data_IF_564659035394
#
_entry.id   IF_564659035394
#
_cell.length_a   1.000
_cell.length_b   1.000
_cell.length_c   1.000
_cell.angle_alpha   90.00
_cell.angle_beta   90.00
_cell.angle_gamma   90.00
#
_symmetry.space_group_name_H-M   'P 1'
#
loop_
_entity.id
_entity.type
_entity.pdbx_description
1 polymer ?
#
# COMPACT_ATOMS: atom_id res chain seq x y z
N UNK A 1 41.26 -79.99 -9.13
CA UNK A 1 42.58 -79.55 -8.98
C UNK A 1 42.77 -78.74 -9.59
N UNK A 2 43.19 -77.42 -8.99
CA UNK A 2 43.96 -75.77 -9.99
C UNK A 2 43.36 -74.98 -11.04
N UNK A 3 43.41 -74.11 -10.06
CA UNK A 3 43.65 -72.69 -10.76
C UNK A 3 43.76 -72.08 -11.90
N UNK A 4 43.27 -71.67 -12.53
CA UNK A 4 44.00 -70.00 -12.96
C UNK A 4 42.43 -69.01 -13.68
N UNK A 5 42.78 -67.50 -13.38
CA UNK A 5 42.61 -66.50 -14.77
C UNK A 5 41.19 -66.31 -15.10
N UNK A 6 40.51 -65.40 -15.56
CA UNK A 6 41.15 -64.30 -15.24
C UNK A 6 40.02 -63.67 -14.48
N UNK A 7 40.04 -62.11 -13.95
CA UNK A 7 39.41 -61.02 -13.88
C UNK A 7 39.22 -59.76 -14.90
N UNK A 8 38.33 -59.84 -15.31
CA UNK A 8 37.68 -58.35 -15.88
C UNK A 8 36.45 -58.29 -16.25
N UNK A 9 35.38 -58.03 -15.09
CA UNK A 9 34.44 -57.75 -16.06
C UNK A 9 33.56 -56.77 -14.62
N UNK A 10 34.83 -55.98 -14.17
CA UNK A 10 33.61 -54.94 -13.00
C UNK A 10 33.84 -54.03 -13.62
N UNK A 11 33.46 -52.70 -13.12
CA UNK A 11 33.15 -51.31 -13.96
C UNK A 11 32.82 -50.73 -15.30
N UNK A 12 31.44 -50.56 -15.68
CA UNK A 12 31.17 -49.87 -16.25
C UNK A 12 29.63 -50.17 -16.64
N UNK A 13 28.16 -49.57 -16.03
CA UNK A 13 28.01 -48.09 -15.99
C UNK A 13 26.99 -47.87 -14.72
N UNK A 14 27.35 -47.17 -13.97
CA UNK A 14 26.38 -46.34 -13.67
C UNK A 14 27.21 -44.88 -13.29
N UNK A 15 26.40 -44.25 -14.67
CA UNK A 15 26.23 -42.98 -14.78
C UNK A 15 25.14 -42.15 -14.18
N UNK A 16 24.89 -42.14 -12.80
CA UNK A 16 23.77 -41.63 -11.97
C UNK A 16 23.89 -39.87 -12.96
N UNK A 17 22.46 -40.04 -13.53
CA UNK A 17 22.59 -38.27 -14.21
C UNK A 17 21.96 -37.86 -13.29
N UNK A 18 22.97 -37.19 -11.88
CA UNK A 18 22.76 -36.16 -10.75
C UNK A 18 23.14 -34.76 -11.94
N UNK A 19 22.00 -34.55 -12.73
CA UNK A 19 22.06 -32.78 -13.43
C UNK A 19 21.72 -32.05 -12.11
N UNK A 20 22.23 -32.03 -10.79
CA UNK A 20 21.88 -30.92 -10.31
C UNK A 20 22.29 -29.39 -10.68
N UNK A 21 20.80 -28.85 -11.33
CA UNK A 21 20.28 -28.02 -11.83
C UNK A 21 21.47 -26.69 -11.10
N UNK A 22 22.22 -26.13 -11.69
CA UNK A 22 23.02 -25.07 -10.50
C UNK A 22 21.85 -23.77 -9.81
N UNK A 23 22.10 -24.25 -8.75
CA UNK A 23 21.36 -23.46 -7.91
C UNK A 23 21.69 -21.29 -8.62
N UNK A 24 21.30 -20.65 -9.33
CA UNK A 24 21.34 -19.74 -9.59
C UNK A 24 20.78 -18.82 -8.24
N UNK A 25 21.68 -18.74 -7.14
CA UNK A 25 21.61 -17.78 -6.49
C UNK A 25 21.09 -16.35 -7.44
N UNK A 26 20.12 -15.96 -7.27
CA UNK A 26 19.59 -14.76 -7.58
C UNK A 26 20.30 -13.69 -6.99
N UNK A 27 20.54 -12.65 -8.30
CA UNK A 27 21.35 -11.81 -7.34
C UNK A 27 20.61 -10.88 -6.02
N UNK A 28 21.03 -10.81 -4.94
CA UNK A 28 20.82 -10.18 -3.61
C UNK A 28 19.47 -9.11 -4.79
N UNK A 29 18.52 -8.81 -4.15
CA UNK A 29 16.74 -8.08 -4.39
C UNK A 29 17.43 -6.99 -3.29
N UNK A 30 17.27 -5.74 -3.92
CA UNK A 30 17.25 -4.70 -3.03
C UNK A 30 16.27 -4.11 -2.71
N UNK A 31 15.31 -5.38 -3.04
CA UNK A 31 13.70 -4.98 -2.75
C UNK A 31 13.25 -4.54 -1.07
N UNK A 32 12.85 -3.19 -1.24
CA UNK A 32 12.82 -2.84 0.25
C UNK A 32 11.78 -2.94 0.56
N UNK A 33 12.10 -3.91 2.48
CA UNK A 33 10.94 -4.85 2.73
C UNK A 33 10.11 -3.77 3.89
N UNK A 34 9.19 -2.93 3.39
CA UNK A 34 7.89 -2.22 4.27
C UNK A 34 6.60 -3.39 4.91
N UNK A 35 6.06 -3.00 5.34
CA UNK A 35 4.89 -3.75 6.28
C UNK A 35 4.20 -2.65 6.62
N UNK A 36 2.91 -3.23 6.25
CA UNK A 36 1.73 -2.29 6.38
C UNK A 36 1.55 -2.72 7.52
N UNK A 37 0.52 -1.92 8.52
CA UNK A 37 -0.49 -2.23 9.85
C UNK A 37 -1.27 -1.13 10.04
N UNK A 38 -2.39 -1.66 10.69
CA UNK A 38 -3.40 -0.49 11.01
C UNK A 38 -3.94 -1.25 12.43
N UNK A 39 -4.21 -0.33 13.78
CA UNK A 39 -4.22 -0.70 14.75
C UNK A 39 -5.69 0.48 15.14
N UNK A 40 -6.50 0.34 15.49
CA UNK A 40 -7.51 1.55 16.20
C UNK A 40 -8.73 1.12 16.67
N UNK A 41 -9.56 1.71 17.09
CA UNK A 41 -10.93 1.44 17.52
C UNK A 41 -12.35 1.67 16.21
N UNK A 42 -12.78 0.92 15.63
CA UNK A 42 -13.80 1.50 15.10
C UNK A 42 -15.24 0.91 15.99
N UNK A 43 -16.10 2.32 16.14
CA UNK A 43 -17.34 2.03 16.77
C UNK A 43 -16.84 1.53 18.29
N UNK A 44 -15.04 1.87 18.64
CA UNK A 44 -15.12 1.04 20.20
C UNK A 44 -14.83 -0.03 19.85
N UNK A 45 -14.80 -0.81 19.21
CA UNK A 45 -13.98 -2.01 19.25
C UNK A 45 -12.27 -1.92 18.46
N UNK A 46 -11.62 -3.26 19.40
CA UNK A 46 -10.44 -2.58 18.84
C UNK A 46 -10.41 -3.42 17.31
N UNK A 47 -9.95 -3.26 16.13
CA UNK A 47 -9.42 -3.54 15.02
C UNK A 47 -8.56 -3.82 14.42
N UNK A 48 -8.10 -4.55 13.79
CA UNK A 48 -6.23 -4.63 13.78
C UNK A 48 -6.00 -5.41 12.11
N UNK A 49 -5.04 -5.01 11.69
CA UNK A 49 -4.46 -5.58 10.50
C UNK A 49 -3.35 -5.49 10.17
N UNK A 50 -2.35 -6.73 9.49
CA UNK A 50 -0.76 -7.08 10.08
C UNK A 50 -0.81 -7.44 8.80
N UNK A 51 -0.12 -6.83 7.35
CA UNK A 51 0.30 -7.45 6.26
C UNK A 51 0.98 -8.97 6.28
N UNK A 52 1.03 -9.66 6.02
CA UNK A 52 1.40 -11.31 5.45
C UNK A 52 0.39 -11.83 6.75
N UNK A 53 -0.62 -11.50 7.80
CA UNK A 53 -1.87 -12.06 8.50
C UNK A 53 -2.76 -12.52 7.52
N UNK A 54 -3.52 -13.82 7.33
CA UNK A 54 -5.01 -13.39 6.57
C UNK A 54 -5.02 -13.05 5.13
N UNK A 55 -3.60 -13.52 4.46
CA UNK A 55 -3.24 -12.44 3.29
C UNK A 55 -3.62 -10.86 3.42
N UNK A 56 -3.47 -10.27 4.12
CA UNK A 56 -3.28 -8.97 3.77
C UNK A 56 -1.94 -8.27 3.25
N UNK A 57 -2.50 -7.38 2.57
CA UNK A 57 -1.74 -6.58 1.77
C UNK A 57 -1.47 -5.05 1.79
N UNK A 58 -0.26 -4.59 1.86
CA UNK A 58 -0.67 -3.40 1.27
C UNK A 58 -0.69 -2.73 -0.38
N UNK A 59 -1.91 -2.46 -0.98
CA UNK A 59 -1.83 -1.58 -1.97
C UNK A 59 -1.72 -0.18 -2.28
N UNK A 60 -0.92 0.11 -3.33
CA UNK A 60 -0.68 1.62 -3.34
C UNK A 60 -1.59 1.76 -4.85
N UNK A 61 -2.26 2.84 -4.43
CA UNK A 61 -2.50 3.42 -5.65
C UNK A 61 -2.35 5.40 -5.80
N UNK A 62 -2.51 5.43 -7.58
CA UNK A 62 -2.09 6.90 -7.37
C UNK A 62 -2.98 7.22 -8.43
N UNK A 63 -3.65 8.29 -7.98
CA UNK A 63 -4.87 8.99 -9.27
C UNK A 63 -4.11 10.16 -9.46
N UNK A 64 -4.12 10.39 -11.11
CA UNK A 64 -3.89 12.02 -11.88
C UNK A 64 -5.26 12.22 -12.07
N UNK A 65 -5.69 13.19 -11.44
CA UNK A 65 -6.99 13.84 -11.99
C UNK A 65 -6.56 15.34 -12.64
N UNK A 66 -7.03 15.07 -14.52
CA UNK A 66 -6.33 16.43 -15.29
C UNK A 66 -7.49 17.05 -15.21
N UNK A 67 -7.59 18.84 -15.12
CA UNK A 67 -8.14 19.76 -15.10
C UNK A 67 -9.27 19.51 -16.27
N UNK A 68 -10.73 19.16 -15.48
CA UNK A 68 -11.61 18.98 -16.07
C UNK A 68 -12.19 19.53 -17.30
N UNK A 69 -11.70 19.69 -18.58
CA UNK A 69 -12.17 20.12 -19.73
C UNK A 69 -10.98 21.05 -20.73
N UNK A 70 -9.62 20.68 -19.88
CA UNK A 70 -8.86 21.01 -20.55
C UNK A 70 -7.95 19.87 -21.20
N UNK A 71 -7.84 18.99 -22.38
CA UNK A 71 -7.03 17.93 -22.74
C UNK A 71 -6.02 18.73 -23.37
N UNK A 72 -4.71 18.15 -22.44
CA UNK A 72 -3.59 18.44 -22.42
C UNK A 72 -2.92 19.63 -22.03
N UNK A 73 -3.52 19.59 -20.72
CA UNK A 73 -3.51 21.25 -19.62
C UNK A 73 -1.47 20.83 -19.27
N UNK A 74 -1.00 21.65 -19.35
CA UNK A 74 0.42 21.99 -18.51
C UNK A 74 0.27 21.63 -16.41
N UNK A 75 -0.67 21.21 -16.30
CA UNK A 75 -0.95 21.17 -15.05
C UNK A 75 -2.01 19.74 -14.64
N UNK A 76 -1.56 19.26 -13.55
CA UNK A 76 -2.64 18.11 -13.42
C UNK A 76 -1.84 17.87 -11.79
N UNK A 77 -2.99 17.13 -10.74
CA UNK A 77 -3.11 16.74 -9.46
C UNK A 77 -2.79 15.09 -9.26
N UNK A 78 -1.92 15.02 -8.62
CA UNK A 78 -1.61 13.93 -8.15
C UNK A 78 -2.42 13.36 -6.57
N UNK A 79 -3.03 12.32 -6.33
CA UNK A 79 -3.52 11.69 -5.09
C UNK A 79 -3.30 10.25 -4.91
N UNK A 80 -2.48 10.20 -3.58
CA UNK A 80 -1.62 8.96 -3.45
C UNK A 80 -2.59 8.40 -2.41
N UNK A 81 -2.89 6.58 -2.94
CA UNK A 81 -3.76 5.79 -1.76
C UNK A 81 -2.45 5.18 -1.44
N UNK A 82 -2.37 4.95 -0.49
CA UNK A 82 -2.28 3.71 0.68
C UNK A 82 -3.51 2.26 1.44
N UNK A 83 -3.53 1.54 0.60
CA UNK A 83 -4.33 0.52 1.67
C UNK A 83 -4.01 -1.08 1.73
N UNK A 84 -4.47 -1.33 3.15
CA UNK A 84 -4.31 -2.79 3.79
C UNK A 84 -5.68 -3.27 3.46
N UNK A 85 -5.62 -4.02 3.04
CA UNK A 85 -6.80 -5.25 2.45
C UNK A 85 -6.48 -6.58 2.13
N UNK A 86 -7.33 -7.62 2.28
CA UNK A 86 -6.82 -9.48 2.59
C UNK A 86 -7.15 -9.45 0.78
N UNK A 87 -6.29 -10.46 0.15
CA UNK A 87 -6.60 -11.27 -0.95
C UNK A 87 -7.90 -12.06 -1.11
N UNK A 88 -8.70 -12.60 0.25
CA UNK A 88 -8.76 -13.46 0.24
C UNK A 88 -10.65 -12.65 -0.26
N UNK A 89 -11.37 -13.23 -1.28
CA UNK A 89 -12.55 -13.25 -1.31
C UNK A 89 -13.47 -13.18 -0.48
N UNK A 90 -13.29 -13.90 0.57
CA UNK A 90 -14.43 -14.09 2.00
C UNK A 90 -13.96 -12.25 2.68
N UNK A 91 -12.91 -12.15 2.30
CA UNK A 91 -12.73 -11.19 3.59
C UNK A 91 -12.76 -9.61 3.20
N UNK A 92 -13.64 -9.05 3.47
CA UNK A 92 -13.98 -7.59 2.56
C UNK A 92 -13.48 -6.91 3.53
N UNK A 93 -12.67 -6.61 4.55
CA UNK A 93 -12.64 -6.01 5.78
C UNK A 93 -10.72 -4.90 4.64
N UNK A 94 -10.93 -3.89 4.98
CA UNK A 94 -9.95 -2.95 4.39
C UNK A 94 -9.78 -1.32 5.12
N UNK A 95 -8.46 -0.80 5.35
CA UNK A 95 -8.33 0.50 5.62
C UNK A 95 -7.43 0.75 4.79
N UNK A 96 -7.93 1.92 4.26
CA UNK A 96 -6.80 3.19 3.09
C UNK A 96 -6.68 4.45 3.71
N UNK A 97 -6.13 5.05 3.18
CA UNK A 97 -5.35 6.76 3.50
C UNK A 97 -5.32 7.48 1.88
N UNK A 98 -6.18 8.31 1.57
CA UNK A 98 -5.71 9.06 0.45
C UNK A 98 -5.07 10.15 0.97
N UNK A 99 -3.81 10.61 0.14
CA UNK A 99 -3.33 11.86 0.46
C UNK A 99 -2.81 12.57 -0.76
N UNK A 100 -3.17 14.13 -0.93
CA UNK A 100 -3.02 14.72 -2.02
C UNK A 100 -3.14 15.90 -2.72
N UNK A 101 -3.10 16.51 -3.81
CA UNK A 101 -3.18 17.32 -4.43
C UNK A 101 -1.85 17.78 -5.06
N UNK A 102 -0.98 17.07 -5.21
CA UNK A 102 0.74 17.15 -5.66
C UNK A 102 0.50 18.06 -7.19
N UNK A 103 0.47 18.89 -7.84
CA UNK A 103 0.26 19.80 -8.77
C UNK A 103 1.74 19.78 -9.58
N UNK A 104 1.67 18.99 -10.76
CA UNK A 104 2.57 18.60 -11.79
C UNK A 104 2.45 18.74 -13.29
N UNK A 105 2.91 19.08 -14.04
CA UNK A 105 3.04 19.04 -15.62
C UNK A 105 2.75 17.25 -16.00
N UNK A 106 2.05 16.62 -16.48
CA UNK A 106 2.22 16.04 -17.06
C UNK A 106 2.20 15.73 -18.64
N UNK A 107 2.35 16.68 -19.74
CA UNK A 107 3.59 16.63 -20.91
C UNK A 107 4.79 16.96 -20.95
N UNK A 108 5.43 16.47 -19.46
CA UNK A 108 6.36 16.58 -19.54
C UNK A 108 6.88 15.57 -19.00
N UNK A 109 6.49 14.96 -17.61
CA UNK A 109 6.07 14.34 -17.14
C UNK A 109 5.16 13.33 -16.62
N UNK A 110 5.16 11.76 -17.05
CA UNK A 110 3.82 11.04 -16.31
C UNK A 110 3.39 10.71 -14.98
N UNK A 111 4.10 11.46 -14.21
CA UNK A 111 4.22 11.15 -12.10
C UNK A 111 5.32 12.33 -12.19
N UNK A 112 4.80 12.78 -11.28
CA UNK A 112 5.61 13.98 -10.36
C UNK A 112 7.17 13.57 -10.30
N UNK A 113 7.79 14.72 -10.54
CA UNK A 113 9.34 14.33 -10.35
C UNK A 113 9.69 13.91 -8.99
N UNK A 114 10.95 13.01 -8.63
CA UNK A 114 11.26 12.84 -7.33
C UNK A 114 11.52 13.81 -5.96
N UNK A 115 11.95 15.02 -6.35
CA UNK A 115 11.79 16.05 -6.10
C UNK A 115 10.80 16.89 -5.28
N UNK A 116 9.92 16.63 -6.36
CA UNK A 116 8.21 17.30 -6.05
C UNK A 116 7.41 16.18 -5.02
N UNK A 117 7.60 15.06 -4.89
CA UNK A 117 7.03 14.32 -4.52
C UNK A 117 7.62 14.08 -2.71
N UNK A 118 9.27 14.30 -2.81
CA UNK A 118 9.77 14.21 -1.42
C UNK A 118 9.28 15.76 -0.96
N UNK A 119 9.20 16.99 -1.43
CA UNK A 119 9.08 18.03 -0.69
C UNK A 119 7.26 18.43 -0.27
N UNK A 120 6.95 17.85 -1.41
CA UNK A 120 5.46 17.69 -0.98
C UNK A 120 4.86 17.37 0.24
N UNK A 121 5.26 15.66 0.77
CA UNK A 121 4.90 15.16 2.16
C UNK A 121 6.26 16.19 3.13
N UNK A 122 6.89 16.50 2.87
CA UNK A 122 7.56 17.38 3.78
C UNK A 122 7.22 18.50 3.95
N UNK A 123 6.45 19.51 3.59
CA UNK A 123 5.75 20.58 3.35
C UNK A 123 4.72 20.69 4.94
N UNK A 124 4.00 19.18 5.33
CA UNK A 124 2.89 19.34 6.49
C UNK A 124 3.01 18.06 6.77
N UNK A 125 2.52 17.72 7.96
CA UNK A 125 2.93 16.68 9.21
C UNK A 125 1.12 16.38 9.59
N UNK A 126 0.45 17.45 9.52
CA UNK A 126 -0.95 17.63 9.82
C UNK A 126 -1.58 18.03 8.49
N UNK A 127 -3.07 17.03 8.34
CA UNK A 127 -4.16 17.10 7.14
C UNK A 127 -5.27 17.25 7.92
N UNK A 128 -5.91 18.11 7.12
CA UNK A 128 -7.57 18.35 7.47
C UNK A 128 -8.12 17.18 6.42
N UNK A 129 -9.42 16.45 7.17
CA UNK A 129 -10.18 15.71 6.58
C UNK A 129 -10.55 15.85 5.39
N UNK A 130 -10.73 15.99 3.78
CA UNK A 130 -11.50 16.14 2.83
C UNK A 130 -11.84 15.08 1.75
N UNK A 131 -13.16 15.16 1.51
CA UNK A 131 -13.53 14.22 0.76
C UNK A 131 -12.52 14.25 -0.57
N UNK A 132 -12.32 13.23 -1.35
CA UNK A 132 -11.74 12.49 -2.24
C UNK A 132 -10.28 13.19 -1.95
N UNK A 133 -9.57 13.14 -1.03
CA UNK A 133 -8.34 13.94 -0.60
C UNK A 133 -7.81 15.10 -1.27
N UNK A 134 -8.61 16.06 -1.28
CA UNK A 134 -8.21 17.20 -2.39
C UNK A 134 -7.49 18.32 -1.44
N UNK A 135 -6.32 18.77 -1.43
CA UNK A 135 -5.44 19.56 -0.50
C UNK A 135 -5.52 18.53 1.10
N UNK A 136 -5.98 17.56 1.02
CA UNK A 136 -5.97 16.99 2.30
C UNK A 136 -6.02 15.64 2.67
N UNK A 137 -6.66 14.96 3.81
CA UNK A 137 -6.30 13.45 3.98
C UNK A 137 -7.56 12.93 3.83
N UNK A 138 -8.06 11.72 3.17
CA UNK A 138 -9.02 10.67 3.41
C UNK A 138 -9.28 9.81 3.90
N UNK A 139 -9.93 8.79 4.67
CA UNK A 139 -9.86 8.05 4.97
C UNK A 139 -10.75 7.11 4.55
N UNK A 140 -10.71 5.63 3.79
CA UNK A 140 -11.73 4.82 3.63
C UNK A 140 -11.77 3.58 4.50
N UNK A 141 -12.66 2.91 5.10
CA UNK A 141 -13.00 1.81 5.66
C UNK A 141 -13.82 0.96 5.01
N UNK A 142 -13.28 -0.09 4.66
CA UNK A 142 -14.54 -1.43 4.31
C UNK A 142 -14.58 -2.85 5.67
N UNK A 143 -15.92 -2.79 5.77
CA UNK A 143 -16.45 -3.47 6.94
C UNK A 143 -16.40 -4.85 6.55
N UNK A 144 -16.61 -5.35 7.54
CA UNK A 144 -17.04 -7.37 7.25
C UNK A 144 -17.95 -7.40 6.28
N UNK A 145 -19.14 -6.88 5.73
CA UNK A 145 -20.06 -6.79 5.12
C UNK A 145 -19.54 -6.23 3.69
N UNK A 146 -18.62 -5.85 3.83
CA UNK A 146 -18.59 -5.02 2.54
C UNK A 146 -18.99 -3.89 2.49
N UNK A 147 -19.29 -3.12 3.15
CA UNK A 147 -19.78 -1.64 3.25
C UNK A 147 -18.86 -0.59 3.18
N UNK A 148 -18.65 0.35 2.39
CA UNK A 148 -17.56 1.25 2.20
C UNK A 148 -17.86 2.65 2.96
N UNK A 149 -16.83 2.87 3.98
CA UNK A 149 -17.25 4.27 4.87
C UNK A 149 -15.97 4.84 4.34
N UNK A 150 -15.97 7.07 3.84
CA UNK A 150 -15.55 7.24 3.72
C UNK A 150 -15.46 8.59 4.66
N UNK A 151 -14.58 8.97 5.51
CA UNK A 151 -14.29 10.37 5.85
C UNK A 151 -14.63 11.23 5.19
N UNK A 152 -15.71 12.71 5.15
CA UNK A 152 -16.13 13.73 5.01
C UNK A 152 -15.08 14.74 4.81
N UNK A 153 -15.65 16.11 4.92
CA UNK A 153 -14.62 16.86 5.36
C UNK A 153 -14.73 17.37 6.79
N UNK A 154 -13.65 17.48 7.45
CA UNK A 154 -13.28 17.66 8.76
C UNK A 154 -14.37 17.99 9.61
N UNK A 155 -14.28 17.15 11.07
CA UNK A 155 -15.57 17.91 12.08
C UNK A 155 -14.20 18.01 12.99
N UNK A 156 -15.32 18.83 14.05
CA UNK A 156 -15.04 19.14 15.57
C UNK A 156 -14.10 17.53 15.94
N UNK A 157 -12.99 17.69 16.52
CA UNK A 157 -12.28 16.66 17.28
C UNK A 157 -12.00 15.78 16.52
N UNK A 158 -11.75 16.05 15.36
CA UNK A 158 -11.35 15.21 14.34
C UNK A 158 -9.37 15.55 14.19
N UNK A 159 -8.29 14.64 13.86
CA UNK A 159 -7.42 14.79 13.34
C UNK A 159 -6.55 13.76 12.63
N UNK A 160 -5.83 13.95 11.59
CA UNK A 160 -4.98 13.62 11.36
C UNK A 160 -3.37 13.98 11.55
N UNK A 161 -2.48 12.85 11.81
CA UNK A 161 -1.43 13.59 11.32
C UNK A 161 0.05 12.05 10.92
N UNK A 162 0.79 12.89 9.91
CA UNK A 162 2.08 11.49 9.71
C UNK A 162 3.05 11.93 10.98
N UNK A 163 3.42 10.86 11.43
CA UNK A 163 3.96 11.08 12.92
C UNK A 163 5.67 10.80 12.75
N UNK A 164 5.73 9.84 11.43
CA UNK A 164 7.13 9.14 10.96
C UNK A 164 7.03 9.48 9.45
N UNK A 165 8.01 9.55 8.59
CA UNK A 165 7.85 9.16 7.44
C UNK A 165 9.54 8.82 6.93
N UNK A 166 9.61 7.77 6.11
CA UNK A 166 10.80 7.78 5.09
C UNK A 166 10.51 7.42 3.75
N UNK A 167 11.99 8.22 2.99
CA UNK A 167 12.21 8.32 1.46
C UNK A 167 12.94 6.96 0.89
N UNK A 168 12.37 5.91 -0.06
CA UNK A 168 13.32 5.36 -0.06
C UNK A 168 12.92 5.18 -1.52
N UNK A 169 13.92 3.92 -1.67
CA UNK A 169 13.88 4.02 -3.74
C UNK A 169 14.30 2.65 -3.91
N UNK A 170 13.95 1.86 -4.60
CA UNK A 170 14.78 0.33 -5.21
C UNK A 170 14.32 0.11 -6.42
N UNK A 171 14.71 -0.97 -7.31
CA UNK A 171 14.46 -1.53 -8.65
C UNK A 171 13.05 -1.13 -9.09
N UNK A 172 11.91 -0.97 -8.45
CA UNK A 172 10.87 -1.10 -8.58
C UNK A 172 10.02 0.34 -8.48
N UNK A 173 10.47 1.30 -8.03
CA UNK A 173 10.18 2.59 -7.72
C UNK A 173 10.50 3.47 -6.81
N UNK A 174 10.24 4.93 -6.64
CA UNK A 174 9.97 5.50 -5.48
C UNK A 174 8.69 5.66 -4.69
N UNK A 175 9.06 5.81 -2.91
CA UNK A 175 8.17 5.31 -1.71
C UNK A 175 8.56 6.19 -0.65
N UNK A 176 7.06 6.80 -0.62
CA UNK A 176 7.49 7.50 0.81
C UNK A 176 6.85 6.40 2.07
N UNK A 177 7.09 5.42 2.97
CA UNK A 177 7.27 5.13 3.86
C UNK A 177 6.81 5.87 5.01
N UNK A 178 5.53 5.78 5.72
CA UNK A 178 4.95 6.58 7.01
C UNK A 178 4.19 5.94 7.63
N UNK A 179 3.87 6.74 9.00
CA UNK A 179 2.78 6.48 9.77
C UNK A 179 2.12 7.66 10.34
N UNK A 180 1.20 7.10 10.15
CA UNK A 180 -0.24 8.14 10.64
C UNK A 180 -0.87 8.28 11.72
N UNK A 181 -0.93 8.78 12.58
CA UNK A 181 -1.95 8.47 13.61
C UNK A 181 -3.23 9.82 13.70
N UNK A 182 -4.45 8.95 13.53
CA UNK A 182 -5.86 9.72 13.26
C UNK A 182 -7.06 9.24 14.14
N UNK A 183 -7.97 10.51 13.99
CA UNK A 183 -9.32 9.95 14.94
C UNK A 183 -10.54 10.92 13.75
N UNK A 184 -10.94 9.98 13.08
CA UNK A 184 -12.60 10.28 12.33
C UNK A 184 -13.62 9.54 12.51
N UNK A 185 -14.76 10.62 12.23
CA UNK A 185 -15.85 9.84 11.61
C UNK A 185 -15.51 9.54 10.19
N UNK A 186 -16.38 8.52 9.62
CA UNK A 186 -16.79 7.76 8.28
C UNK A 186 -18.07 7.73 8.43
N UNK A 187 -18.68 7.95 6.92
CA UNK A 187 -20.10 8.21 6.50
C UNK A 187 -19.75 6.98 5.49
N UNK A 188 -21.41 6.55 5.54
CA UNK A 188 -21.86 5.68 4.60
C UNK A 188 -23.39 6.21 4.25
N UNK A 189 -23.71 6.62 2.84
CA UNK A 189 -25.08 7.04 2.26
C UNK A 189 -25.80 5.36 1.62
N UNK A 190 -26.87 5.14 2.05
CA UNK A 190 -27.70 3.75 1.95
C UNK A 190 -28.30 3.98 0.29
N UNK A 191 -28.88 3.29 -0.32
CA UNK A 191 -29.64 3.68 -2.05
C UNK A 191 -30.46 4.65 -2.01
N UNK A 192 -30.89 4.74 -0.59
CA UNK A 192 -32.08 6.20 -0.98
C UNK A 192 -31.49 7.07 -0.20
N UNK A 193 -29.86 7.41 -0.02
CA UNK A 193 -29.04 8.50 0.13
C UNK A 193 -29.59 8.99 2.00
N UNK A 194 -29.54 8.26 2.49
CA UNK A 194 -29.81 8.40 3.99
C UNK A 194 -28.31 8.23 4.61
N UNK A 195 -27.73 8.85 5.39
CA UNK A 195 -26.76 9.00 6.07
C UNK A 195 -26.54 8.07 7.00
N UNK A 196 -25.63 7.09 7.58
CA UNK A 196 -25.02 6.13 8.39
C UNK A 196 -23.95 6.77 8.77
N UNK A 197 -23.21 6.62 10.10
CA UNK A 197 -21.80 6.99 10.69
C UNK A 197 -21.50 5.60 11.32
N UNK A 198 -19.95 5.82 11.61
CA UNK A 198 -18.94 5.36 12.53
C UNK A 198 -17.60 5.83 12.82
N UNK A 199 -17.21 5.58 14.21
CA UNK A 199 -16.32 6.90 14.48
C UNK A 199 -14.89 5.58 14.46
N UNK A 200 -13.43 5.90 13.78
CA UNK A 200 -12.71 5.58 14.48
C UNK A 200 -11.68 6.41 15.13
N UNK A 201 -10.90 5.76 16.41
CA UNK A 201 -10.31 6.32 17.26
C UNK A 201 -9.07 5.69 17.98
N UNK A 202 -7.86 6.53 18.05
CA UNK A 202 -6.71 6.44 18.45
C UNK A 202 -5.93 5.53 17.51
N UNK A 203 -6.43 5.61 16.46
CA UNK A 203 -6.13 4.78 15.21
C UNK A 203 -4.80 4.79 14.77
N UNK A 204 -3.62 4.17 14.25
CA UNK A 204 -2.47 4.16 13.80
C UNK A 204 -2.17 3.38 12.37
N UNK A 205 -1.40 3.89 11.54
CA UNK A 205 -1.60 3.00 10.18
C UNK A 205 -0.24 3.67 9.70
N UNK A 206 0.72 2.10 9.29
CA UNK A 206 1.80 2.00 8.93
C UNK A 206 1.60 1.72 7.69
N UNK A 207 2.09 2.51 6.80
CA UNK A 207 1.58 2.31 5.01
C UNK A 207 2.82 2.93 3.96
N UNK A 208 2.34 3.34 2.70
CA UNK A 208 3.32 3.43 1.96
C UNK A 208 2.41 4.11 0.69
N UNK A 209 2.84 5.11 0.11
CA UNK A 209 2.57 5.61 -1.35
C UNK A 209 3.85 5.82 -2.11
N UNK A 210 3.35 5.03 -3.59
CA UNK A 210 4.04 4.57 -4.64
C UNK A 210 4.15 6.00 -5.14
N UNK A 211 5.02 6.40 -5.98
CA UNK A 211 5.11 7.75 -6.96
C UNK A 211 4.89 7.40 -8.27
#
# INVERSE_FOLDING_TARGET
>A
MKYASLILSLSALMIITSCAKPEIIPAPSNDIEYRAHFKGLVNGAEVEFTEHVEDFFCETEKYVDTIPGIPNSDSSFCIYYSQIKSEQQTIKQSIGIGLGWLEFNPTITSTPALNQFKEFFEESSTYDFVTLAEEGAQVVYIDETGKVWTSGDGGAGETFEIVEMEQVSDDTGDYLIFTANFTCQLYFYDANGNPSSITIQDAVYEGVFKR
#
